data_IF_557035457366
#
_entry.id   IF_557035457366
#
_cell.length_a   1.000
_cell.length_b   1.000
_cell.length_c   1.000
_cell.angle_alpha   90.00
_cell.angle_beta   90.00
_cell.angle_gamma   90.00
#
_symmetry.space_group_name_H-M   'P 1'
#
loop_
_entity.id
_entity.type
_entity.pdbx_description
1 polymer ?
#
# COMPACT_ATOMS: atom_id res chain seq x y z
N UNK A 1 -2.17 38.73 -1.27
CA UNK A 1 -1.80 37.89 -2.21
C UNK A 1 -1.04 38.89 -3.47
N UNK A 2 -0.14 39.09 -3.86
CA UNK A 2 0.02 40.23 -4.69
C UNK A 2 0.31 39.39 -5.85
N UNK A 3 -0.63 40.05 -7.29
CA UNK A 3 -0.76 39.44 -8.48
C UNK A 3 0.07 38.90 -9.16
N UNK A 4 1.70 39.15 -8.74
CA UNK A 4 2.46 38.41 -9.54
C UNK A 4 2.81 37.28 -8.77
N UNK A 5 2.02 36.75 -7.37
CA UNK A 5 2.63 35.44 -6.77
C UNK A 5 0.97 34.83 -7.50
N UNK A 6 0.03 35.23 -7.61
CA UNK A 6 -0.96 34.49 -8.15
C UNK A 6 -1.30 34.06 -9.18
N UNK A 7 0.04 34.81 -10.36
CA UNK A 7 0.41 34.58 -11.73
C UNK A 7 1.21 33.77 -11.89
N UNK A 8 2.12 33.55 -10.88
CA UNK A 8 2.85 32.60 -10.74
C UNK A 8 2.67 30.99 -10.14
N UNK A 9 1.53 31.62 -9.25
CA UNK A 9 0.68 30.60 -8.82
C UNK A 9 -0.06 29.07 -10.03
N UNK A 10 -0.73 30.19 -10.34
CA UNK A 10 -1.40 29.72 -11.77
C UNK A 10 -0.69 29.07 -12.79
N UNK A 11 0.71 29.67 -13.06
CA UNK A 11 1.44 28.96 -14.06
C UNK A 11 1.91 27.69 -13.78
N UNK A 12 2.40 27.57 -12.36
CA UNK A 12 3.25 26.31 -11.47
C UNK A 12 1.37 25.25 -11.63
N UNK A 13 0.15 25.63 -11.44
CA UNK A 13 -0.58 24.85 -11.39
C UNK A 13 -0.76 24.23 -12.74
N UNK A 14 -0.55 25.07 -13.53
CA UNK A 14 -1.17 24.85 -15.38
C UNK A 14 0.50 23.47 -15.58
N UNK A 15 1.30 24.28 -15.14
CA UNK A 15 2.77 23.38 -15.42
C UNK A 15 2.54 22.03 -15.05
N UNK A 16 2.07 21.50 -13.58
CA UNK A 16 1.42 20.30 -12.96
C UNK A 16 0.68 19.99 -13.82
N UNK A 17 -0.24 20.09 -14.20
CA UNK A 17 -1.39 19.56 -14.41
C UNK A 17 -2.10 19.45 -15.93
N UNK A 18 -0.85 20.12 -17.05
CA UNK A 18 -0.89 20.31 -18.49
C UNK A 18 0.41 19.33 -18.74
N UNK A 19 0.01 18.48 -20.25
CA UNK A 19 0.84 17.48 -20.74
C UNK A 19 2.17 18.69 -20.98
N UNK A 20 3.58 18.30 -20.95
CA UNK A 20 3.93 16.66 -21.41
C UNK A 20 3.85 16.36 -19.47
N UNK A 21 3.71 16.35 -18.79
CA UNK A 21 4.16 16.10 -17.30
C UNK A 21 3.49 14.53 -17.12
N UNK A 22 2.35 14.54 -17.14
CA UNK A 22 1.79 13.63 -17.33
C UNK A 22 1.51 12.74 -18.52
N UNK A 23 2.45 11.63 -17.69
CA UNK A 23 2.77 10.35 -18.72
C UNK A 23 1.42 9.30 -18.59
N UNK A 24 1.24 8.48 -20.05
CA UNK A 24 0.10 7.55 -19.71
C UNK A 24 1.06 6.23 -19.60
N UNK A 25 0.73 5.51 -18.53
CA UNK A 25 0.80 4.39 -17.62
C UNK A 25 1.25 2.74 -18.86
N UNK A 26 2.37 2.74 -18.82
CA UNK A 26 2.36 0.78 -19.61
C UNK A 26 2.83 0.32 -18.60
N UNK A 27 2.21 -1.07 -18.58
CA UNK A 27 2.21 -1.81 -17.23
C UNK A 27 3.59 -3.02 -17.45
N UNK A 28 4.12 -2.87 -18.63
CA UNK A 28 5.55 -3.88 -19.31
C UNK A 28 6.65 -3.48 -18.86
N UNK A 29 6.59 -1.55 -17.83
CA UNK A 29 7.41 -0.95 -17.71
C UNK A 29 7.85 -1.20 -16.08
N UNK A 30 8.69 -1.18 -15.31
CA UNK A 30 8.76 -1.02 -13.72
C UNK A 30 7.82 0.54 -13.57
N UNK A 31 7.45 0.46 -12.58
CA UNK A 31 6.67 1.96 -11.53
C UNK A 31 7.89 2.24 -10.68
N UNK A 32 7.73 3.56 -10.10
CA UNK A 32 8.44 3.94 -8.99
C UNK A 32 7.56 4.69 -8.52
N UNK A 33 6.95 4.25 -7.15
CA UNK A 33 6.13 4.88 -5.94
C UNK A 33 6.99 5.48 -5.13
N UNK A 34 7.31 7.38 -5.25
CA UNK A 34 7.03 7.78 -3.97
C UNK A 34 6.50 8.10 -2.82
N UNK A 35 6.69 7.25 -1.97
CA UNK A 35 5.83 7.96 -0.42
C UNK A 35 6.45 8.71 0.11
N UNK A 36 5.51 9.23 1.28
CA UNK A 36 5.81 10.28 2.13
C UNK A 36 4.77 10.89 3.12
N UNK A 37 4.88 10.80 4.44
CA UNK A 37 3.96 11.67 5.42
C UNK A 37 4.20 12.33 6.18
N UNK A 38 3.97 12.75 6.46
CA UNK A 38 3.40 14.30 8.20
C UNK A 38 2.63 13.95 9.15
N UNK A 39 2.98 14.97 10.04
CA UNK A 39 1.61 15.01 10.81
C UNK A 39 0.89 16.02 10.60
N UNK A 40 0.38 16.28 8.92
CA UNK A 40 -0.68 16.58 8.34
C UNK A 40 -1.19 16.17 7.16
N UNK A 41 -0.90 15.00 6.95
CA UNK A 41 -0.81 14.31 5.26
C UNK A 41 -0.54 13.41 5.26
N UNK A 42 -0.62 11.93 4.34
CA UNK A 42 -0.34 11.35 3.76
C UNK A 42 0.00 11.69 2.07
N UNK A 43 1.05 11.66 0.87
CA UNK A 43 1.28 11.93 0.00
C UNK A 43 2.51 11.22 -0.95
N UNK A 44 1.70 10.40 -2.08
CA UNK A 44 2.59 9.52 -2.87
C UNK A 44 1.97 10.09 -4.68
N UNK A 45 3.54 9.42 -5.13
CA UNK A 45 3.66 10.01 -6.40
C UNK A 45 3.75 8.76 -7.15
N UNK A 46 3.27 8.77 -8.41
CA UNK A 46 3.97 7.37 -9.12
C UNK A 46 4.42 7.88 -10.26
N UNK A 47 5.27 7.53 -10.36
CA UNK A 47 5.98 7.91 -11.77
C UNK A 47 6.15 6.74 -12.95
N UNK A 48 6.93 6.77 -13.68
CA UNK A 48 7.38 5.75 -14.62
C UNK A 48 8.67 6.58 -15.72
N UNK A 49 9.41 5.51 -16.36
CA UNK A 49 10.39 5.94 -16.70
C UNK A 49 10.39 5.40 -18.68
N UNK A 50 9.92 6.67 -19.07
CA UNK A 50 10.05 5.93 -20.46
C UNK A 50 10.58 6.77 -21.22
N UNK A 51 11.04 6.44 -22.88
CA UNK A 51 11.68 6.93 -23.61
C UNK A 51 11.04 7.96 -24.24
N UNK A 52 11.36 9.30 -23.87
CA UNK A 52 11.03 10.38 -24.79
C UNK A 52 11.80 11.15 -25.24
N UNK A 53 12.07 11.25 -26.99
CA UNK A 53 12.70 12.34 -27.43
C UNK A 53 14.04 11.43 -27.51
N UNK A 54 14.18 10.19 -27.33
CA UNK A 54 15.33 9.30 -27.42
C UNK A 54 16.08 9.06 -26.33
N UNK A 55 15.51 9.91 -25.16
CA UNK A 55 15.87 9.88 -23.72
C UNK A 55 14.92 9.53 -22.42
N UNK A 56 15.70 8.77 -21.76
CA UNK A 56 15.25 7.95 -20.37
C UNK A 56 14.77 9.52 -19.52
N UNK A 57 13.11 9.63 -19.74
CA UNK A 57 13.06 10.72 -18.51
C UNK A 57 11.83 9.91 -18.05
N UNK A 58 11.83 10.12 -16.40
CA UNK A 58 11.05 10.10 -15.59
C UNK A 58 9.90 11.17 -15.41
N UNK A 59 9.23 10.51 -15.72
CA UNK A 59 7.54 11.30 -15.66
C UNK A 59 6.65 11.21 -14.89
N UNK A 60 5.57 11.67 -14.28
CA UNK A 60 4.90 11.53 -13.08
C UNK A 60 3.27 11.10 -14.17
N UNK A 61 3.01 9.82 -13.44
CA UNK A 61 1.58 9.15 -13.96
C UNK A 61 0.45 9.71 -13.40
N UNK A 62 0.45 9.66 -11.74
CA UNK A 62 -0.77 10.44 -11.15
C UNK A 62 -0.05 10.77 -9.44
N UNK A 63 -0.64 11.62 -8.70
CA UNK A 63 -0.40 12.00 -7.68
C UNK A 63 -1.91 11.87 -6.60
N UNK A 64 -1.50 10.70 -5.46
CA UNK A 64 -2.44 10.97 -4.22
C UNK A 64 -1.81 11.79 -3.33
N UNK A 65 -3.42 12.37 -2.61
CA UNK A 65 -2.70 12.75 -1.06
C UNK A 65 -4.22 12.72 -0.32
N UNK A 66 -3.56 12.41 1.29
CA UNK A 66 -4.95 12.77 1.85
C UNK A 66 -4.28 13.46 3.51
N UNK A 67 -5.46 14.02 3.74
CA UNK A 67 -5.27 14.20 5.22
C UNK A 67 -5.09 12.83 6.22
N UNK A 68 -4.50 13.19 7.53
CA UNK A 68 -4.51 11.86 8.67
C UNK A 68 -6.10 12.19 9.04
N UNK A 69 -6.05 10.76 9.44
CA UNK A 69 -7.53 10.44 10.50
C UNK A 69 -6.96 11.09 11.98
N UNK A 70 -7.88 11.69 12.52
CA UNK A 70 -7.75 11.76 14.25
C UNK A 70 -6.62 10.02 14.92
N UNK A 71 -7.19 9.53 14.49
CA UNK A 71 -6.72 7.98 14.72
C UNK A 71 -5.45 7.71 14.21
N UNK A 72 -4.79 8.26 13.51
CA UNK A 72 -3.24 8.22 12.52
C UNK A 72 -2.62 9.49 12.96
N UNK A 73 -2.96 10.40 13.62
CA UNK A 73 -2.35 11.56 14.11
C UNK A 73 -1.49 11.24 15.04
N UNK A 74 -1.95 9.89 16.06
CA UNK A 74 -0.90 9.41 17.01
C UNK A 74 -0.14 8.65 17.19
N UNK A 75 0.09 8.12 15.73
CA UNK A 75 1.39 7.20 15.04
C UNK A 75 2.39 8.42 14.85
N UNK A 76 3.78 7.61 15.91
CA UNK A 76 5.13 8.02 15.42
C UNK A 76 5.55 8.08 13.81
N UNK A 77 6.47 9.16 13.44
CA UNK A 77 7.01 9.27 12.03
C UNK A 77 7.20 8.00 11.47
N UNK A 78 7.89 7.24 11.77
CA UNK A 78 8.23 5.56 11.28
C UNK A 78 7.22 5.12 10.68
N UNK A 79 5.50 4.71 11.68
CA UNK A 79 4.51 4.21 11.44
C UNK A 79 3.84 4.96 10.63
N UNK A 80 4.00 6.34 10.62
CA UNK A 80 3.47 7.27 9.57
C UNK A 80 3.37 6.64 7.94
N UNK A 81 4.79 6.29 7.76
CA UNK A 81 5.23 6.05 7.03
C UNK A 81 5.22 4.85 6.14
N UNK A 82 4.99 3.78 7.07
CA UNK A 82 4.01 2.71 6.84
C UNK A 82 2.95 2.95 6.47
N UNK A 83 2.11 3.78 7.29
CA UNK A 83 0.59 3.96 6.79
C UNK A 83 0.41 4.24 5.59
N UNK A 84 1.37 5.36 4.77
CA UNK A 84 1.88 6.23 3.42
C UNK A 84 1.53 4.88 2.41
N UNK A 85 2.62 3.85 3.17
CA UNK A 85 3.09 3.04 1.85
C UNK A 85 1.96 1.90 1.73
N UNK A 86 1.22 1.24 2.44
CA UNK A 86 -0.22 0.41 2.97
C UNK A 86 -1.31 1.12 2.06
N UNK A 87 -1.55 2.50 1.93
CA UNK A 87 -2.63 3.03 1.87
C UNK A 87 -1.77 3.39 0.35
N UNK A 88 -0.93 3.50 0.08
CA UNK A 88 -0.11 3.96 -1.67
C UNK A 88 -0.89 2.83 -2.58
N UNK A 89 -0.37 1.76 -1.85
CA UNK A 89 -0.56 0.40 -2.22
C UNK A 89 -2.02 0.35 -2.83
N UNK A 90 -3.13 0.27 -1.63
CA UNK A 90 -4.39 0.07 -2.26
C UNK A 90 -5.35 1.25 -2.77
N UNK A 91 -4.63 2.24 -2.87
CA UNK A 91 -5.23 3.05 -3.90
C UNK A 91 -5.23 3.05 -5.11
N UNK A 92 -3.48 2.82 -5.53
CA UNK A 92 -3.21 1.96 -6.84
C UNK A 92 -2.81 1.30 -7.14
N UNK A 93 -3.54 -0.15 -6.70
CA UNK A 93 -3.76 -1.59 -6.25
C UNK A 93 -3.42 -1.83 -8.36
N UNK A 94 -5.03 -0.63 -8.77
CA UNK A 94 -5.03 -1.21 -10.56
C UNK A 94 -3.77 -0.56 -11.18
N UNK A 95 -2.72 0.02 -10.60
CA UNK A 95 -1.09 0.02 -11.44
C UNK A 95 -0.56 -1.07 -11.15
N UNK A 96 -0.62 -1.23 -9.65
CA UNK A 96 0.62 -1.56 -9.04
C UNK A 96 0.41 -3.61 -9.15
N UNK A 97 -0.90 -3.90 -9.44
CA UNK A 97 -1.20 -5.37 -9.51
C UNK A 97 -0.43 -5.65 -10.84
N UNK A 98 -0.11 -6.86 -10.33
CA UNK A 98 1.25 -7.85 -11.40
C UNK A 98 2.53 -6.73 -11.83
N UNK A 99 2.55 -5.23 -11.73
CA UNK A 99 3.39 -4.82 -12.09
C UNK A 99 4.55 -4.73 -11.88
N UNK A 100 5.88 -4.87 -11.81
CA UNK A 100 7.33 -4.60 -11.11
C UNK A 100 7.45 -3.08 -10.10
N UNK A 101 7.46 -2.50 -9.39
CA UNK A 101 7.89 -1.37 -9.05
C UNK A 101 8.80 -1.21 -7.83
N UNK A 102 9.38 -0.07 -7.65
CA UNK A 102 10.20 0.40 -6.62
C UNK A 102 9.38 1.49 -5.64
N UNK A 103 9.23 1.08 -4.09
CA UNK A 103 8.70 1.87 -3.64
C UNK A 103 9.69 2.63 -2.49
N UNK A 104 10.31 3.77 -3.18
CA UNK A 104 10.61 4.99 -2.75
C UNK A 104 10.27 5.54 -1.52
N UNK A 105 11.20 5.87 -0.59
CA UNK A 105 10.59 6.70 1.15
C UNK A 105 12.00 6.92 1.39
N UNK A 106 11.51 8.33 2.48
CA UNK A 106 12.80 9.17 3.06
C UNK A 106 13.07 8.35 4.47
N UNK A 107 12.27 6.83 5.09
CA UNK A 107 12.48 6.30 6.09
C UNK A 107 12.53 4.92 6.17
N UNK A 108 13.81 4.45 6.71
CA UNK A 108 14.43 2.85 6.88
C UNK A 108 13.62 2.26 7.68
N UNK A 109 12.72 2.79 8.08
CA UNK A 109 12.26 1.70 8.94
C UNK A 109 10.73 1.14 8.28
N UNK A 110 10.30 1.79 6.89
CA UNK A 110 9.60 0.78 6.22
C UNK A 110 10.29 -0.17 5.33
N UNK A 111 11.09 -0.34 5.33
CA UNK A 111 12.40 -1.72 4.57
C UNK A 111 12.27 -2.24 5.50
N UNK A 112 12.46 -2.40 7.17
CA UNK A 112 12.18 -3.58 8.16
C UNK A 112 10.53 -3.66 8.19
N UNK A 113 9.48 -2.93 7.99
CA UNK A 113 8.28 -3.89 8.04
C UNK A 113 8.14 -5.02 7.56
N UNK A 114 8.80 -5.17 6.15
CA UNK A 114 8.80 -6.61 5.18
C UNK A 114 9.77 -7.90 6.26
N UNK A 115 10.50 -7.32 7.22
CA UNK A 115 11.33 -8.46 7.40
C UNK A 115 11.46 -8.18 9.18
N UNK A 116 10.25 -7.45 9.69
CA UNK A 116 9.90 -8.10 11.08
C UNK A 116 9.27 -9.25 11.42
N UNK A 117 9.86 -9.88 12.33
CA UNK A 117 9.05 -10.80 12.78
C UNK A 117 8.13 -10.59 14.22
N UNK A 118 8.69 -9.84 15.13
CA UNK A 118 7.94 -9.16 15.93
C UNK A 118 6.72 -8.42 15.51
N UNK A 119 6.41 -8.13 14.73
CA UNK A 119 5.41 -7.18 14.67
C UNK A 119 4.16 -7.16 15.74
N UNK A 120 3.99 -5.75 16.44
CA UNK A 120 2.80 -5.52 16.79
C UNK A 120 1.63 -5.42 15.91
N UNK A 121 0.67 -6.07 16.62
CA UNK A 121 -0.66 -6.21 15.79
C UNK A 121 -1.03 -5.27 14.94
N UNK A 122 -1.03 -4.39 14.79
CA UNK A 122 -1.28 -3.40 13.39
C UNK A 122 -0.17 -3.73 12.20
N UNK A 123 1.07 -3.26 12.66
CA UNK A 123 2.33 -3.74 11.72
C UNK A 123 2.19 -4.78 10.98
N UNK A 124 0.84 -6.23 11.79
CA UNK A 124 1.48 -7.35 11.52
C UNK A 124 0.06 -7.36 10.34
N UNK A 125 -0.80 -6.66 11.03
CA UNK A 125 -2.05 -6.67 9.44
C UNK A 125 -1.54 -5.81 8.23
N UNK A 126 -0.65 -4.69 8.48
CA UNK A 126 -0.15 -4.43 7.67
C UNK A 126 0.81 -5.19 6.61
N UNK A 127 2.02 -5.68 7.35
CA UNK A 127 2.64 -6.60 6.49
C UNK A 127 1.51 -7.90 5.77
N UNK A 128 0.52 -8.28 6.21
CA UNK A 128 -0.44 -9.14 5.42
C UNK A 128 -0.85 -8.60 4.59
N UNK A 129 -1.05 -7.38 4.47
CA UNK A 129 -1.91 -6.40 3.43
C UNK A 129 -0.63 -6.01 2.04
N UNK A 130 0.33 -5.66 2.90
CA UNK A 130 1.47 -5.80 1.39
C UNK A 130 2.34 -7.03 0.86
N UNK A 131 1.52 -8.14 1.26
CA UNK A 131 2.06 -9.35 0.61
C UNK A 131 1.91 -9.70 -0.78
N UNK A 132 1.15 -9.39 -1.42
CA UNK A 132 0.92 -9.50 -2.37
C UNK A 132 1.48 -8.64 -3.41
N UNK A 133 2.27 -7.74 -2.92
CA UNK A 133 3.56 -6.48 -3.67
C UNK A 133 4.55 -7.38 -3.26
N UNK A 134 5.00 -8.43 -2.62
CA UNK A 134 6.31 -8.44 -2.22
C UNK A 134 7.57 -9.22 -2.75
N UNK A 135 6.17 -9.70 -3.64
CA UNK A 135 7.40 -10.55 -4.76
C UNK A 135 7.96 -9.38 -6.33
N UNK A 136 7.19 -8.40 -5.87
CA UNK A 136 7.27 -7.09 -7.22
C UNK A 136 7.99 -5.65 -6.88
N UNK A 137 7.77 -5.64 -5.34
CA UNK A 137 7.70 -4.41 -4.75
C UNK A 137 9.21 -4.59 -4.27
N UNK A 138 10.40 -3.39 -4.84
CA UNK A 138 11.30 -3.27 -4.25
C UNK A 138 11.62 -1.76 -3.32
N UNK A 139 12.03 -1.88 -2.11
CA UNK A 139 11.63 -0.58 -0.98
C UNK A 139 13.39 -0.10 -1.49
N UNK A 140 13.56 1.20 -1.52
CA UNK A 140 14.66 1.71 -1.64
C UNK A 140 14.48 3.51 -0.90
N UNK A 141 15.53 3.12 -0.07
CA UNK A 141 15.94 4.47 0.67
C UNK A 141 16.42 5.88 0.07
N UNK A 142 15.91 6.55 -0.15
CA UNK A 142 16.35 8.04 -0.86
C UNK A 142 16.32 9.13 0.51
N UNK A 143 17.51 10.00 0.64
CA UNK A 143 17.68 11.05 1.50
C UNK A 143 15.89 11.97 1.26
N UNK A 144 15.61 12.49 2.13
CA UNK A 144 14.35 13.53 1.89
C UNK A 144 14.89 14.79 0.82
N UNK A 145 16.18 15.11 1.05
CA UNK A 145 16.85 16.62 0.36
C UNK A 145 16.21 16.03 -1.44
N UNK A 146 16.49 14.89 -1.65
CA UNK A 146 16.55 14.06 -3.06
C UNK A 146 15.13 13.77 -3.35
N UNK A 147 13.71 13.50 -1.88
CA UNK A 147 12.67 13.05 -2.05
C UNK A 147 11.59 13.86 -2.11
N UNK A 148 11.70 15.25 -2.95
CA UNK A 148 11.25 16.14 -3.26
C UNK A 148 9.79 16.16 -4.24
N UNK A 149 9.31 15.26 -4.50
CA UNK A 149 8.21 14.75 -5.29
C UNK A 149 7.12 14.44 -4.47
N UNK A 150 7.52 13.86 -3.62
CA UNK A 150 5.71 13.72 -2.30
C UNK A 150 6.32 14.48 -1.28
N UNK A 151 6.87 15.28 -1.41
CA UNK A 151 6.85 16.23 -0.14
C UNK A 151 5.77 17.66 -0.05
N UNK A 152 5.82 17.78 -0.83
CA UNK A 152 4.48 19.36 -1.30
C UNK A 152 2.99 17.91 -1.05
N UNK A 153 2.90 16.92 -1.52
CA UNK A 153 1.70 16.13 -1.16
C UNK A 153 1.03 15.73 0.24
N UNK A 154 2.29 15.68 0.97
CA UNK A 154 2.28 15.97 2.83
C UNK A 154 1.34 16.39 3.38
N UNK A 155 2.42 17.56 2.91
CA UNK A 155 2.53 19.06 3.46
C UNK A 155 1.14 19.54 3.42
N UNK A 156 0.74 19.61 2.52
CA UNK A 156 -0.47 20.63 2.19
C UNK A 156 -1.54 18.91 1.42
N UNK A 157 -2.14 18.01 2.13
CA UNK A 157 -2.68 17.40 1.72
C UNK A 157 -4.43 17.13 1.41
N UNK A 158 -4.74 17.04 0.65
CA UNK A 158 -6.37 17.20 0.42
C UNK A 158 -7.11 16.41 1.71
N UNK A 159 -7.91 17.03 1.64
CA UNK A 159 -9.15 16.85 2.90
C UNK A 159 -9.75 15.10 2.66
N UNK A 160 -10.07 14.79 3.84
CA UNK A 160 -10.08 13.33 3.36
C UNK A 160 -11.69 13.57 3.61
N UNK A 161 -12.44 14.24 2.47
CA UNK A 161 -13.81 14.18 2.26
C UNK A 161 -14.35 12.98 1.21
N UNK A 162 -15.71 13.08 0.84
CA UNK A 162 -16.12 12.05 0.02
C UNK A 162 -15.49 12.86 -1.68
N UNK A 163 -15.43 14.42 -1.53
CA UNK A 163 -14.89 14.74 -2.97
C UNK A 163 -13.38 14.48 -3.17
N UNK A 164 -12.77 13.64 -2.60
CA UNK A 164 -11.02 13.09 -2.75
C UNK A 164 -11.22 11.71 -3.38
N UNK A 165 -10.83 11.11 -4.36
CA UNK A 165 -10.88 10.24 -4.77
C UNK A 165 -9.90 8.89 -3.70
N UNK A 166 -9.29 9.83 -2.94
CA UNK A 166 -8.28 8.80 -1.91
C UNK A 166 -8.72 8.94 -0.44
N UNK A 167 -10.49 9.10 -0.54
CA UNK A 167 -11.16 9.35 0.67
C UNK A 167 -10.74 8.17 1.39
N UNK A 168 -10.95 7.98 2.72
CA UNK A 168 -11.17 6.71 3.75
C UNK A 168 -12.02 7.02 4.50
N UNK A 169 -13.38 6.24 4.89
CA UNK A 169 -13.81 6.45 6.10
C UNK A 169 -13.74 6.54 7.05
N UNK A 170 -14.27 7.77 8.15
CA UNK A 170 -13.36 7.30 9.62
C UNK A 170 -13.82 6.00 10.60
N UNK A 171 -15.44 5.75 9.72
CA UNK A 171 -15.65 4.94 10.59
C UNK A 171 -15.97 3.13 10.64
N UNK A 172 -14.68 3.03 9.21
CA UNK A 172 -14.60 1.87 8.46
C UNK A 172 -12.82 1.40 9.13
N UNK A 173 -13.01 0.27 9.71
CA UNK A 173 -11.67 -0.77 9.93
C UNK A 173 -11.21 -0.99 8.22
N UNK A 174 -9.73 -0.90 8.28
CA UNK A 174 -9.76 -1.32 6.47
C UNK A 174 -10.39 -2.62 6.62
N UNK A 175 -11.04 -3.32 6.17
CA UNK A 175 -11.08 -4.54 5.71
C UNK A 175 -10.05 -5.06 4.34
N UNK A 176 -9.09 -5.49 4.99
CA UNK A 176 -8.00 -6.02 4.34
C UNK A 176 -8.82 -7.64 4.25
N UNK A 177 -9.18 -7.56 2.29
CA UNK A 177 -9.54 -8.68 1.90
C UNK A 177 -7.83 -9.54 1.99
N UNK A 178 -7.98 -10.60 2.79
CA UNK A 178 -7.20 -11.60 2.86
C UNK A 178 -7.27 -12.53 1.65
N UNK A 179 -6.89 -11.93 0.64
CA UNK A 179 -7.10 -13.16 -1.11
C UNK A 179 -6.20 -14.07 -0.41
N UNK A 180 -5.76 -14.06 0.76
CA UNK A 180 -4.80 -15.57 0.61
C UNK A 180 -5.61 -16.61 1.26
N UNK A 181 -6.27 -16.33 2.18
CA UNK A 181 -7.64 -17.33 2.45
C UNK A 181 -8.58 -17.42 1.81
N UNK A 182 -8.99 -18.22 0.41
CA UNK A 182 -9.60 -18.86 0.07
C UNK A 182 -10.30 -19.49 1.18
N UNK A 183 -11.13 -18.88 2.08
CA UNK A 183 -11.94 -19.97 2.47
C UNK A 183 -12.89 -20.45 1.27
N UNK A 184 -11.95 -21.39 1.22
CA UNK A 184 -12.85 -22.48 0.41
C UNK A 184 -13.81 -22.56 1.97
N UNK A 185 -15.14 -22.73 1.49
CA UNK A 185 -16.10 -23.43 2.44
C UNK A 185 -15.89 -24.81 2.34
N UNK A 186 -14.97 -25.35 3.26
CA UNK A 186 -14.94 -27.21 3.47
C UNK A 186 -16.23 -27.08 3.41
N UNK A 187 -17.04 -27.48 2.84
CA UNK A 187 -18.55 -27.91 3.12
C UNK A 187 -18.69 -29.15 4.22
N UNK A 188 -19.84 -29.19 5.08
CA UNK A 188 -19.81 -30.41 6.09
C UNK A 188 -19.62 -31.68 5.71
N UNK A 189 -19.73 -32.32 4.36
CA UNK A 189 -19.01 -33.06 3.89
C UNK A 189 -17.33 -33.69 3.75
N UNK A 190 -16.96 -33.09 3.63
CA UNK A 190 -15.55 -32.91 3.68
C UNK A 190 -14.81 -33.11 5.74
N UNK A 191 -15.58 -32.48 6.67
CA UNK A 191 -15.25 -32.74 7.78
C UNK A 191 -16.49 -34.18 8.48
N UNK A 192 -17.56 -34.25 7.09
CA UNK A 192 -18.09 -35.63 7.73
C UNK A 192 -17.14 -37.05 7.11
N UNK A 193 -16.56 -37.12 5.70
CA UNK A 193 -15.44 -37.54 5.14
C UNK A 193 -14.13 -38.31 5.97
N UNK A 194 -13.98 -37.15 6.66
CA UNK A 194 -12.54 -36.99 7.44
C UNK A 194 -12.42 -37.77 9.33
N UNK A 195 -14.26 -37.27 9.55
CA UNK A 195 -14.85 -38.38 10.82
C UNK A 195 -14.87 -39.53 10.53
N UNK A 196 -15.53 -39.66 9.07
CA UNK A 196 -15.80 -41.25 9.04
C UNK A 196 -14.44 -41.87 8.29
N UNK A 197 -13.26 -41.11 7.91
CA UNK A 197 -11.95 -41.78 7.77
C UNK A 197 -11.27 -42.03 8.82
N UNK A 198 -11.73 -41.48 10.23
CA UNK A 198 -10.98 -41.69 11.45
C UNK A 198 -11.99 -43.13 12.04
N UNK A 199 -12.72 -43.27 12.01
CA UNK A 199 -13.59 -44.41 11.89
C UNK A 199 -12.94 -45.99 11.25
N UNK A 200 -12.82 -45.86 9.45
CA UNK A 200 -11.92 -47.00 9.31
C UNK A 200 -10.61 -47.28 9.21
N UNK A 201 -9.96 -46.26 9.84
CA UNK A 201 -8.52 -46.33 9.88
C UNK A 201 -8.41 -46.81 11.14
N UNK A 202 -6.95 -48.05 10.84
CA UNK A 202 -7.02 -48.75 11.64
C UNK A 202 -5.86 -48.35 13.16
N UNK A 203 -5.19 -47.45 12.65
CA UNK A 203 -4.63 -46.78 13.75
C UNK A 203 -5.29 -45.72 14.79
N UNK A 204 -6.14 -45.53 14.08
CA UNK A 204 -7.45 -44.52 14.97
C UNK A 204 -8.35 -45.54 15.65
N UNK A 205 -8.82 -46.66 15.10
CA UNK A 205 -9.54 -47.44 15.69
C UNK A 205 -9.48 -48.17 16.76
N UNK A 206 -7.74 -48.40 16.94
CA UNK A 206 -6.48 -48.82 17.77
C UNK A 206 -7.15 -47.76 19.40
N UNK A 207 -6.94 -46.19 18.96
CA UNK A 207 -6.78 -44.98 19.99
C UNK A 207 -8.08 -45.01 20.34
N UNK A 208 -9.17 -44.74 19.44
CA UNK A 208 -10.81 -45.10 20.43
C UNK A 208 -10.89 -46.13 21.20
N UNK A 209 -10.49 -47.28 20.90
CA UNK A 209 -10.58 -48.11 22.08
C UNK A 209 -9.87 -48.10 23.27
N UNK A 210 -8.69 -47.45 23.26
CA UNK A 210 -7.81 -47.48 24.25
C UNK A 210 -8.65 -46.48 25.26
N UNK A 211 -9.54 -45.34 24.81
CA UNK A 211 -10.43 -44.26 25.28
C UNK A 211 -11.44 -44.73 24.97
N UNK A 212 -12.40 -46.10 25.18
CA UNK A 212 -13.47 -46.32 25.29
C UNK A 212 -13.16 -47.09 26.60
N UNK A 213 -11.98 -47.20 26.80
CA UNK A 213 -11.93 -47.97 28.28
C UNK A 213 -11.96 -47.53 29.73
N UNK A 214 -13.03 -46.97 30.31
CA UNK A 214 -13.65 -46.83 31.35
C UNK A 214 -15.18 -47.05 31.47
#
# INVERSE_FOLDING_TARGET
MTQERIEAYEKIRKALTEAPLLLIPYWNIPFKLYIGACGDGLGAALNQVQIIDDKPTEGLVCYISRQIKPTEDRYGASRMECLCLVWALEKLHYYLNGSAFEGITDCNSVKSLLKMKNANRHMLRWQIAIQEYRCNMNIVHKAGNIHKNSDGLRRWALANTTNNPTYVPLEEEPQISIEGINITDIGTEFFEEVRESYKQGKNCHILTSLLDKD
#
